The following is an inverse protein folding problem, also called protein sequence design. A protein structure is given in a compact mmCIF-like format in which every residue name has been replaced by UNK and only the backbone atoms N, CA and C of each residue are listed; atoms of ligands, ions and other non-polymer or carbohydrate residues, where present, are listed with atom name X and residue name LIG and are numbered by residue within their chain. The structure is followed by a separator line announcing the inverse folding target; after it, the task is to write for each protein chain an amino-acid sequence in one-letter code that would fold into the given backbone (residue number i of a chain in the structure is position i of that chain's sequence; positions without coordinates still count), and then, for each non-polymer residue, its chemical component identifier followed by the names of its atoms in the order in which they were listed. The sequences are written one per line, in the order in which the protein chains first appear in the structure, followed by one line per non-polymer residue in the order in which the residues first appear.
data_IF_558102818224
#
_entry.id   IF_558102818224
#
_cell.length_a   1.000
_cell.length_b   1.000
_cell.length_c   1.000
_cell.angle_alpha   90.00
_cell.angle_beta   90.00
_cell.angle_gamma   90.00
#
_symmetry.space_group_name_H-M   'P 1'
#
loop_
_entity.id
_entity.type
_entity.pdbx_description
1 polymer ?
#
# COMPACT_ATOMS: atom_id res chain seq x y z
N UNK A 1 16.62 -5.26 14.30
CA UNK A 1 16.80 -3.82 15.17
C UNK A 1 17.08 -3.16 13.85
N UNK A 2 16.32 -1.95 13.50
CA UNK A 2 16.26 -0.82 12.92
C UNK A 2 16.20 0.69 13.99
N UNK A 3 17.23 1.51 13.49
CA UNK A 3 16.95 2.77 14.13
C UNK A 3 16.85 3.69 12.88
N UNK A 4 15.82 5.15 12.88
CA UNK A 4 15.66 5.97 12.04
C UNK A 4 15.74 7.20 12.92
N UNK A 5 16.95 7.86 12.09
CA UNK A 5 16.96 9.30 12.11
C UNK A 5 16.20 10.29 11.13
N UNK A 6 15.56 11.07 11.22
CA UNK A 6 14.78 11.99 10.49
C UNK A 6 14.81 13.48 10.78
N UNK A 7 15.42 14.33 9.45
CA UNK A 7 14.94 15.73 9.85
C UNK A 7 14.45 16.49 8.61
N UNK A 8 13.31 16.93 8.87
CA UNK A 8 12.04 17.53 8.53
C UNK A 8 12.44 18.76 8.17
N UNK A 9 12.42 19.59 6.73
CA UNK A 9 13.13 21.50 6.83
C UNK A 9 11.86 21.61 5.61
N UNK A 10 11.56 22.61 5.97
CA UNK A 10 10.40 23.29 5.26
C UNK A 10 9.91 24.43 5.75
N UNK A 11 9.23 25.52 4.98
CA UNK A 11 8.88 26.75 5.66
C UNK A 11 7.51 26.51 6.14
N UNK A 12 7.17 26.98 6.97
CA UNK A 12 5.93 27.26 7.89
C UNK A 12 5.53 28.32 8.18
N UNK A 13 4.71 28.74 9.12
CA UNK A 13 4.53 29.84 9.87
C UNK A 13 4.67 29.76 10.84
N UNK A 14 5.31 30.44 11.82
CA UNK A 14 5.08 30.96 13.39
C UNK A 14 4.47 32.66 13.62
N UNK A 15 3.56 32.56 14.27
CA UNK A 15 2.52 33.65 14.99
C UNK A 15 2.42 34.56 13.58
N UNK A 16 2.20 34.13 12.14
CA UNK A 16 1.85 34.51 11.24
C UNK A 16 3.02 35.18 10.50
N UNK A 17 4.00 34.91 10.43
CA UNK A 17 5.22 34.79 9.66
C UNK A 17 5.84 33.43 9.09
N UNK A 18 6.13 33.57 7.72
CA UNK A 18 6.94 32.34 7.67
C UNK A 18 7.68 32.20 7.62
N UNK A 19 8.51 31.23 8.52
CA UNK A 19 9.58 30.34 9.16
C UNK A 19 10.26 29.15 8.60
N UNK A 20 11.38 28.67 8.77
CA UNK A 20 11.59 27.80 8.16
C UNK A 20 11.75 27.21 9.65
N UNK A 21 11.10 25.51 9.64
CA UNK A 21 10.70 25.04 10.49
C UNK A 21 11.54 23.86 10.29
N UNK A 22 12.26 23.26 11.10
CA UNK A 22 13.29 21.92 11.08
C UNK A 22 12.27 21.38 12.21
N UNK A 23 11.96 19.94 12.02
CA UNK A 23 11.51 19.14 12.84
C UNK A 23 12.62 17.61 13.34
N UNK A 24 12.71 16.98 13.95
CA UNK A 24 14.17 16.65 14.21
C UNK A 24 13.03 15.28 15.16
N UNK A 25 13.47 13.85 14.29
CA UNK A 25 12.58 12.90 14.92
C UNK A 25 13.44 11.68 15.09
N UNK A 26 13.55 10.72 15.87
CA UNK A 26 14.30 9.55 15.98
C UNK A 26 12.78 8.26 16.57
N UNK A 27 12.86 7.15 16.05
CA UNK A 27 12.24 6.11 16.03
C UNK A 27 13.09 4.66 15.85
N UNK A 28 12.80 3.83 16.71
CA UNK A 28 13.38 2.54 16.65
C UNK A 28 12.47 1.17 16.10
N UNK A 29 12.53 0.30 15.73
CA UNK A 29 11.77 -1.35 15.51
C UNK A 29 12.54 -2.19 15.76
N UNK A 30 12.23 -3.06 16.33
CA UNK A 30 12.73 -4.37 16.31
C UNK A 30 11.98 -5.39 15.56
N UNK A 31 12.18 -6.05 14.42
CA UNK A 31 11.54 -6.46 12.99
C UNK A 31 11.90 -7.96 12.82
N UNK A 32 11.43 -8.77 13.91
CA UNK A 32 11.80 -10.33 13.66
C UNK A 32 11.12 -11.06 12.61
N UNK A 33 11.56 -11.67 12.45
CA UNK A 33 11.08 -12.42 11.13
C UNK A 33 11.80 -14.09 11.15
N UNK A 34 10.78 -15.18 11.06
CA UNK A 34 11.00 -16.69 10.98
C UNK A 34 10.38 -17.10 9.69
N UNK A 35 11.41 -18.14 8.88
CA UNK A 35 10.88 -18.12 7.80
C UNK A 35 11.23 -20.27 8.15
N UNK A 36 10.50 -20.96 7.72
CA UNK A 36 10.40 -22.10 7.87
C UNK A 36 9.68 -22.93 6.66
N UNK A 37 11.00 -24.05 6.13
CA UNK A 37 10.44 -24.86 4.72
C UNK A 37 10.38 -26.50 5.13
N UNK A 38 9.49 -26.94 5.14
CA UNK A 38 9.08 -28.42 5.08
C UNK A 38 8.91 -29.06 3.85
N UNK A 39 10.01 -29.94 3.77
CA UNK A 39 9.55 -30.88 2.49
C UNK A 39 9.49 -32.24 3.09
N UNK A 40 7.81 -32.21 2.70
CA UNK A 40 6.74 -33.51 2.89
C UNK A 40 7.62 -34.68 2.21
N UNK A 41 7.35 -34.69 1.24
CA UNK A 41 7.67 -35.61 0.49
C UNK A 41 8.62 -34.55 -1.25
N UNK A 42 9.72 -35.72 -1.44
CA UNK A 42 10.39 -34.74 -2.47
C UNK A 42 9.38 -34.21 -3.86
N UNK A 43 7.72 -33.92 -3.78
CA UNK A 43 7.61 -33.29 -4.78
C UNK A 43 6.45 -31.96 -3.71
N UNK A 44 6.52 -32.60 -2.85
CA UNK A 44 5.96 -31.27 -1.93
C UNK A 44 6.26 -30.70 -1.05
N UNK A 45 6.86 -29.26 -0.84
CA UNK A 45 6.38 -28.24 0.03
C UNK A 45 5.79 -27.86 0.79
N UNK A 46 5.71 -27.58 1.85
CA UNK A 46 5.19 -26.26 2.98
C UNK A 46 5.82 -25.37 3.50
N UNK A 47 5.81 -23.80 2.81
CA UNK A 47 6.41 -22.94 3.85
C UNK A 47 5.53 -22.07 4.97
N UNK A 48 6.13 -21.67 5.84
CA UNK A 48 5.92 -20.81 6.79
C UNK A 48 6.33 -19.53 7.16
N UNK A 49 6.01 -18.70 6.77
CA UNK A 49 6.56 -17.25 7.16
C UNK A 49 5.70 -16.46 8.34
N UNK A 50 6.62 -16.14 9.74
CA UNK A 50 5.83 -14.82 10.05
C UNK A 50 6.87 -13.53 10.33
N UNK A 51 6.45 -12.30 10.18
CA UNK A 51 7.33 -11.56 10.36
C UNK A 51 6.54 -10.19 10.85
N UNK A 52 7.51 -9.55 11.79
CA UNK A 52 6.77 -7.95 12.05
C UNK A 52 7.70 -6.92 11.04
N UNK A 53 7.02 -6.19 10.01
CA UNK A 53 7.38 -5.16 9.12
C UNK A 53 6.93 -3.71 9.54
N UNK A 54 8.06 -3.40 8.89
CA UNK A 54 7.70 -1.61 8.72
C UNK A 54 7.66 -0.86 7.44
N UNK A 55 7.18 0.07 7.29
CA UNK A 55 7.38 0.54 6.22
C UNK A 55 6.90 2.38 7.02
N UNK A 56 8.02 3.25 6.06
CA UNK A 56 8.22 4.90 6.30
C UNK A 56 7.04 5.12 5.56
N UNK A 57 6.55 6.61 6.26
CA UNK A 57 6.30 7.50 5.57
C UNK A 57 6.42 7.98 4.30
N UNK A 58 5.99 8.19 2.89
CA UNK A 58 6.26 8.67 1.73
C UNK A 58 6.83 10.44 2.32
N UNK A 59 8.20 10.64 1.60
CA UNK A 59 8.67 12.07 2.32
C UNK A 59 8.13 12.87 1.81
N UNK A 60 7.04 13.32 0.88
CA UNK A 60 6.51 14.33 0.62
C UNK A 60 5.25 14.60 1.87
N UNK A 61 5.07 13.41 2.33
CA UNK A 61 4.32 13.47 3.72
C UNK A 61 5.02 14.27 4.89
N UNK A 62 6.28 14.29 4.86
CA UNK A 62 6.66 14.58 6.17
C UNK A 62 7.10 16.02 6.28
N UNK A 63 6.90 16.92 4.94
CA UNK A 63 7.21 18.37 5.02
C UNK A 63 6.54 19.03 5.94
N UNK A 64 7.24 20.29 6.75
CA UNK A 64 6.15 21.00 7.30
C UNK A 64 5.84 22.07 6.46
N UNK A 65 5.92 21.77 5.45
CA UNK A 65 5.43 23.13 4.54
C UNK A 65 3.86 23.21 4.60
N UNK A 66 3.29 24.14 4.27
CA UNK A 66 1.95 24.42 4.21
C UNK A 66 1.82 25.14 2.72
N UNK A 67 1.15 24.43 1.76
CA UNK A 67 0.92 24.92 0.30
C UNK A 67 -0.92 25.37 0.13
N UNK A 68 -1.09 26.91 0.09
CA UNK A 68 -2.34 27.67 -0.39
C UNK A 68 -2.47 27.59 -2.00
N UNK A 69 -3.68 26.95 -2.18
CA UNK A 69 -4.01 27.06 -3.32
C UNK A 69 -5.32 27.84 -4.10
N UNK A 70 -5.58 28.89 -4.47
CA UNK A 70 -6.54 29.66 -4.91
C UNK A 70 -6.56 29.40 -6.38
N UNK A 71 -7.92 28.84 -6.65
CA UNK A 71 -7.68 28.62 -8.46
C UNK A 71 -9.43 28.34 -9.16
N UNK A 72 -9.99 29.57 -9.52
CA UNK A 72 -11.33 29.61 -10.16
C UNK A 72 -12.05 29.84 -8.56
N UNK A 73 -12.95 28.73 -8.65
CA UNK A 73 -13.51 28.82 -6.82
C UNK A 73 -13.52 27.48 -5.96
N UNK A 74 -11.81 26.55 -6.66
CA UNK A 74 -11.32 25.91 -5.74
C UNK A 74 -10.66 26.89 -4.85
N UNK A 75 -10.64 26.26 -3.13
CA UNK A 75 -10.07 26.68 -2.27
C UNK A 75 -9.22 25.87 -1.57
N UNK A 76 -7.60 25.22 -1.79
CA UNK A 76 -7.11 24.67 -1.11
C UNK A 76 -6.15 24.69 -0.01
N UNK A 77 -5.76 23.95 0.93
CA UNK A 77 -4.76 23.75 1.93
C UNK A 77 -4.17 22.72 1.69
N UNK A 78 -2.92 22.32 1.62
CA UNK A 78 -2.08 21.28 1.90
C UNK A 78 -1.17 21.37 2.56
N UNK A 79 -0.42 20.79 3.87
CA UNK A 79 -0.06 20.28 4.65
C UNK A 79 0.61 19.11 4.83
N UNK A 80 1.87 18.98 4.97
CA UNK A 80 2.54 17.63 5.50
C UNK A 80 2.88 17.63 7.00
N UNK A 81 2.76 16.32 7.50
CA UNK A 81 3.09 16.21 8.92
C UNK A 81 4.84 15.34 9.29
N UNK A 82 5.19 15.95 9.94
CA UNK A 82 6.81 15.60 9.72
C UNK A 82 6.90 14.32 11.29
N UNK A 83 5.29 14.37 12.15
CA UNK A 83 5.02 13.72 12.80
C UNK A 83 4.51 12.23 13.00
N UNK A 84 4.46 11.77 12.00
CA UNK A 84 3.86 10.41 10.71
C UNK A 84 4.80 9.27 11.37
N UNK A 85 3.74 8.59 12.24
CA UNK A 85 4.65 7.32 12.59
C UNK A 85 4.83 6.90 11.26
N UNK A 86 5.75 5.66 11.62
CA UNK A 86 5.83 4.73 10.51
C UNK A 86 4.57 3.63 10.36
N UNK A 87 4.02 2.78 8.99
CA UNK A 87 3.28 2.13 9.09
C UNK A 87 3.73 1.18 9.84
N UNK A 88 2.87 -0.11 10.73
CA UNK A 88 3.63 -1.30 10.86
C UNK A 88 2.80 -2.41 10.96
N UNK A 89 2.87 -3.74 10.47
CA UNK A 89 2.37 -4.59 10.44
C UNK A 89 2.73 -5.45 11.14
N UNK A 90 2.01 -6.90 11.45
CA UNK A 90 2.72 -8.35 11.19
C UNK A 90 2.07 -9.25 10.16
N UNK A 91 2.44 -9.71 9.73
CA UNK A 91 2.64 -10.81 8.51
C UNK A 91 2.27 -11.85 9.01
N UNK A 92 1.87 -13.08 8.36
CA UNK A 92 2.13 -14.85 8.26
C UNK A 92 1.44 -15.06 7.33
N UNK A 93 2.30 -16.43 6.54
CA UNK A 93 2.15 -16.59 5.08
C UNK A 93 2.04 -18.04 5.52
N UNK A 94 1.43 -19.05 4.60
CA UNK A 94 0.95 -20.23 4.87
C UNK A 94 1.25 -20.79 2.94
N UNK A 95 2.59 -21.22 2.91
CA UNK A 95 2.57 -21.89 1.40
C UNK A 95 2.28 -23.23 1.04
N UNK A 96 2.08 -23.80 0.22
CA UNK A 96 1.82 -25.00 -0.04
C UNK A 96 3.00 -25.19 -1.84
N UNK A 97 2.81 -25.84 -2.17
CA UNK A 97 3.85 -26.23 -3.31
C UNK A 97 3.86 -27.45 -3.55
N UNK A 98 3.42 -27.85 -4.47
CA UNK A 98 2.87 -29.27 -5.09
C UNK A 98 3.77 -29.69 -6.81
N UNK A 99 4.87 -30.40 -6.97
CA UNK A 99 5.21 -30.30 -7.88
C UNK A 99 5.36 -31.33 -8.69
N UNK A 100 4.39 -31.79 -9.20
CA UNK A 100 3.81 -33.26 -9.55
C UNK A 100 3.88 -33.50 -10.98
N UNK A 101 5.06 -32.73 -11.67
CA UNK A 101 5.45 -33.57 -12.95
C UNK A 101 6.46 -32.55 -13.32
N UNK A 102 7.18 -32.79 -14.29
CA UNK A 102 8.27 -32.58 -14.47
C UNK A 102 7.79 -30.84 -15.28
N UNK A 103 8.51 -29.28 -14.67
CA UNK A 103 7.97 -28.22 -15.30
C UNK A 103 6.42 -27.74 -14.98
N UNK A 104 6.20 -28.80 -14.09
CA UNK A 104 4.08 -28.78 -13.19
C UNK A 104 4.45 -27.94 -11.79
N UNK A 105 3.66 -27.43 -11.54
CA UNK A 105 3.58 -26.60 -10.42
C UNK A 105 2.03 -26.34 -9.25
N UNK A 106 1.36 -27.02 -8.88
CA UNK A 106 0.48 -25.89 -8.38
C UNK A 106 0.99 -25.83 -7.09
N UNK A 107 0.43 -24.11 -6.87
CA UNK A 107 1.55 -23.33 -5.85
C UNK A 107 -0.42 -22.83 -4.80
N UNK A 108 -0.37 -22.61 -3.43
CA UNK A 108 -1.37 -21.84 -2.73
C UNK A 108 -0.30 -21.14 -2.03
N UNK A 109 -0.66 -20.03 -1.38
CA UNK A 109 -0.42 -19.13 -0.29
C UNK A 109 -1.73 -18.41 0.17
N UNK A 110 -1.53 -18.68 1.74
CA UNK A 110 -2.52 -18.40 2.72
C UNK A 110 -1.63 -17.54 3.21
N UNK A 111 -2.51 -15.91 3.16
CA UNK A 111 -1.62 -14.81 4.17
C UNK A 111 -2.87 -14.05 4.87
N UNK A 112 -2.03 -13.50 5.82
CA UNK A 112 -2.55 -12.86 6.88
C UNK A 112 -1.65 -11.53 7.23
N UNK A 113 -2.10 -10.26 7.32
CA UNK A 113 -1.44 -9.14 7.80
C UNK A 113 -2.33 -8.31 8.46
N UNK A 114 -1.92 -8.45 9.99
CA UNK A 114 -2.54 -7.34 11.04
C UNK A 114 -1.65 -6.18 10.72
N UNK A 115 -2.60 -4.98 10.49
CA UNK A 115 -2.08 -2.87 10.21
C UNK A 115 -1.97 -2.58 11.44
N UNK A 116 -0.89 -2.43 12.24
CA UNK A 116 -1.16 -1.58 13.42
C UNK A 116 -2.06 -0.06 12.96
N UNK A 117 -1.45 0.48 12.39
CA UNK A 117 -1.65 1.72 11.70
C UNK A 117 -1.55 2.02 10.29
N UNK A 118 -2.20 2.66 9.40
CA UNK A 118 -1.62 3.57 7.93
C UNK A 118 -1.85 4.54 7.76
N UNK A 119 -1.42 5.41 6.81
CA UNK A 119 -1.39 6.60 6.91
C UNK A 119 -2.09 7.52 5.89
N UNK A 120 -3.27 8.61 6.55
CA UNK A 120 -4.47 8.49 5.50
C UNK A 120 -4.37 9.80 5.13
N UNK A 121 -4.23 10.54 4.02
CA UNK A 121 -4.94 12.23 3.49
C UNK A 121 -6.30 12.20 4.35
N UNK A 122 -6.35 13.00 5.25
CA UNK A 122 -7.69 13.48 6.00
C UNK A 122 -8.19 14.77 4.88
N UNK A 123 -9.40 15.15 5.23
CA UNK A 123 -9.72 16.22 4.31
C UNK A 123 -10.57 17.18 5.03
N UNK A 124 -11.05 18.12 5.47
CA UNK A 124 -11.95 18.73 6.17
C UNK A 124 -11.86 20.41 5.46
N UNK A 125 -13.26 20.83 5.72
CA UNK A 125 -13.61 21.49 5.12
C UNK A 125 -13.86 22.74 6.66
N UNK A 126 -13.29 24.24 6.51
CA UNK A 126 -13.32 24.88 7.47
C UNK A 126 -13.29 26.24 6.66
N UNK A 127 -13.48 27.48 7.47
CA UNK A 127 -12.60 29.05 6.85
C UNK A 127 -11.40 28.89 7.22
N UNK A 128 -10.73 29.89 6.54
CA UNK A 128 -8.85 29.56 6.75
C UNK A 128 -9.06 30.32 7.63
N UNK A 129 -9.37 31.38 8.30
CA UNK A 129 -8.99 31.60 9.77
C UNK A 129 -9.29 31.41 10.66
N UNK A 130 -10.11 30.34 10.84
CA UNK A 130 -9.96 29.15 12.09
C UNK A 130 -8.41 28.51 11.70
N UNK A 131 -7.82 28.49 10.59
CA UNK A 131 -6.21 27.49 10.76
C UNK A 131 -5.49 27.77 11.10
N UNK A 132 -4.92 28.84 11.68
CA UNK A 132 -3.81 29.71 12.52
C UNK A 132 -2.66 30.12 11.43
N UNK A 133 -3.13 29.82 10.18
CA UNK A 133 -2.33 30.13 9.17
C UNK A 133 -2.51 31.79 8.95
N UNK A 134 -1.31 32.51 8.24
CA UNK A 134 -1.42 33.98 8.28
C UNK A 134 -1.93 34.25 7.28
N UNK A 135 -2.76 35.16 7.44
CA UNK A 135 -3.36 35.91 5.85
C UNK A 135 -2.75 36.28 5.05
N UNK A 136 -1.18 37.03 4.57
CA UNK A 136 -0.38 36.60 3.81
C UNK A 136 -0.01 35.76 2.91
N UNK A 137 -0.45 34.27 2.81
CA UNK A 137 -0.39 33.42 2.40
C UNK A 137 -1.83 33.34 1.42
N UNK A 138 -2.42 34.13 1.61
CA UNK A 138 -3.68 35.07 0.48
C UNK A 138 -3.34 35.82 -0.21
N UNK A 139 -2.42 36.49 0.05
CA UNK A 139 -2.19 37.62 -0.64
C UNK A 139 -1.62 37.25 -2.07
N UNK A 140 -1.96 38.23 -2.71
CA UNK A 140 -2.39 38.35 -4.48
C UNK A 140 -3.51 37.94 -4.99
N UNK A 141 -4.20 36.48 -4.24
CA UNK A 141 -5.42 36.01 -4.33
C UNK A 141 -6.69 36.77 -4.41
N UNK A 142 -7.91 36.06 -4.94
CA UNK A 142 -9.17 36.60 -4.91
C UNK A 142 -9.96 36.01 -3.33
N UNK A 143 -8.99 35.07 -2.89
CA UNK A 143 -9.88 34.56 -1.71
C UNK A 143 -9.81 35.56 -0.15
N UNK A 144 -11.28 35.16 0.46
CA UNK A 144 -11.01 36.13 1.85
C UNK A 144 -11.16 34.96 2.97
N UNK A 145 -10.23 35.90 3.87
CA UNK A 145 -10.00 34.49 5.03
C UNK A 145 -11.48 33.80 5.90
N UNK A 146 -12.37 34.74 5.16
CA UNK A 146 -13.73 33.96 6.10
C UNK A 146 -14.10 33.04 5.06
N UNK A 147 -13.56 32.48 3.84
CA UNK A 147 -14.04 31.43 2.79
C UNK A 147 -13.53 30.21 3.34
N UNK A 148 -14.18 28.76 2.95
CA UNK A 148 -14.26 28.13 3.65
C UNK A 148 -12.98 27.45 2.44
N UNK A 149 -12.10 26.68 2.94
CA UNK A 149 -10.96 25.91 2.44
C UNK A 149 -11.13 24.50 2.52
N UNK A 150 -10.52 23.81 1.58
CA UNK A 150 -10.45 22.50 1.83
C UNK A 150 -8.73 21.64 2.44
N UNK A 151 -8.62 21.96 3.69
CA UNK A 151 -7.54 21.33 3.98
C UNK A 151 -7.48 19.93 4.06
N UNK A 152 -5.91 20.02 3.69
CA UNK A 152 -5.74 18.07 3.09
C UNK A 152 -4.71 17.61 4.70
N UNK A 153 -4.21 17.00 5.44
CA UNK A 153 -3.24 17.12 5.81
C UNK A 153 -3.18 15.26 6.02
N UNK A 154 -2.01 14.64 5.82
CA UNK A 154 -1.87 12.95 6.63
C UNK A 154 -1.44 13.00 7.44
N UNK A 155 -2.38 11.85 7.89
CA UNK A 155 -2.26 11.64 9.93
C UNK A 155 -2.02 10.03 9.48
N UNK A 156 -1.55 9.15 11.13
CA UNK A 156 -1.87 8.54 11.33
C UNK A 156 -3.50 7.75 11.63
N UNK A 157 -3.65 6.86 10.91
CA UNK A 157 -5.26 5.91 11.21
C UNK A 157 -5.12 4.66 11.65
N UNK A 158 -6.07 4.38 13.02
CA UNK A 158 -5.91 2.80 12.99
C UNK A 158 -6.13 2.09 11.90
N UNK A 159 -4.84 1.12 12.02
CA UNK A 159 -4.72 -0.12 11.30
C UNK A 159 -6.35 -1.28 10.71
N UNK A 160 -5.80 -1.98 10.74
CA UNK A 160 -6.72 -2.77 10.43
C UNK A 160 -6.10 -4.83 9.42
N UNK A 161 -7.12 -5.45 9.01
CA UNK A 161 -6.26 -6.99 8.94
C UNK A 161 -6.86 -6.45 7.08
N UNK A 162 -5.54 -7.91 6.45
CA UNK A 162 -6.04 -8.14 5.37
C UNK A 162 -5.47 -9.40 5.25
N UNK A 163 -6.31 -10.47 4.63
CA UNK A 163 -6.09 -11.85 4.21
C UNK A 163 -6.24 -12.10 2.77
N UNK A 164 -6.35 -13.36 2.74
CA UNK A 164 -5.91 -13.77 1.38
C UNK A 164 -5.97 -15.14 0.89
N UNK A 165 -5.62 -15.85 -0.55
CA UNK A 165 -5.14 -16.49 -0.88
C UNK A 165 -4.71 -16.41 -2.41
N UNK A 166 -3.51 -16.92 -2.75
CA UNK A 166 -2.50 -16.93 -4.02
C UNK A 166 -2.97 -18.16 -4.53
N UNK A 167 -3.33 -18.65 -5.31
CA UNK A 167 -3.42 -19.80 -6.52
C UNK A 167 -2.36 -19.68 -7.37
N UNK A 168 -1.41 -20.65 -7.80
CA UNK A 168 -0.14 -20.25 -8.74
C UNK A 168 -0.48 -21.79 -9.66
N UNK A 169 -0.44 -21.71 -10.25
CA UNK A 169 -0.86 -23.62 -11.29
C UNK A 169 0.44 -23.26 -12.98
N UNK A 170 1.09 -24.48 -13.43
CA UNK A 170 1.70 -24.38 -14.46
C UNK A 170 1.90 -25.53 -14.73
N UNK A 171 1.45 -25.80 -15.65
CA UNK A 171 1.28 -26.71 -16.76
C UNK A 171 2.22 -27.08 -18.14
N UNK A 172 3.24 -27.07 -18.39
CA UNK A 172 4.07 -27.85 -19.74
C UNK A 172 2.82 -29.07 -19.95
N UNK A 173 2.19 -29.30 -21.36
CA UNK A 173 2.06 -30.44 -21.65
C UNK A 173 2.24 -31.36 -22.76
N UNK A 174 3.85 -31.86 -21.92
CA UNK A 174 4.89 -32.62 -21.77
C UNK A 174 3.80 -33.91 -22.86
N UNK A 175 3.00 -34.45 -21.99
CA UNK A 175 2.33 -35.60 -22.23
C UNK A 175 1.34 -35.80 -23.37
N UNK A 176 1.65 -34.47 -24.31
CA UNK A 176 0.74 -34.69 -25.60
C UNK A 176 1.47 -34.79 -26.68
N UNK A 177 1.25 -35.51 -27.31
CA UNK A 177 1.91 -35.82 -28.78
C UNK A 177 2.35 -34.92 -29.70
N UNK A 178 3.34 -34.81 -30.34
CA UNK A 178 3.70 -34.14 -31.23
C UNK A 178 3.96 -32.79 -31.14
N UNK A 179 3.48 -31.46 -31.84
CA UNK A 179 3.96 -30.41 -31.45
C UNK A 179 3.14 -29.92 -30.05
N UNK A 180 1.99 -30.75 -30.00
CA UNK A 180 1.17 -30.24 -28.85
C UNK A 180 2.11 -30.30 -27.48
N UNK A 181 3.61 -30.97 -27.23
CA UNK A 181 4.22 -30.85 -25.92
C UNK A 181 4.46 -29.90 -25.56
N UNK A 182 5.05 -29.07 -26.89
CA UNK A 182 5.12 -27.89 -26.67
C UNK A 182 4.35 -26.74 -26.09
N UNK A 183 3.63 -27.30 -26.08
CA UNK A 183 2.30 -26.33 -25.44
C UNK A 183 2.56 -26.16 -23.48
N UNK A 184 1.96 -24.87 -23.19
CA UNK A 184 1.26 -24.69 -21.86
C UNK A 184 0.84 -23.92 -21.35
N UNK A 185 0.08 -24.14 -20.02
CA UNK A 185 -0.51 -23.37 -19.45
C UNK A 185 0.21 -22.20 -17.60
N UNK A 186 0.00 -21.50 -17.98
CA UNK A 186 -0.27 -20.72 -16.61
C UNK A 186 -1.28 -20.05 -16.27
N UNK A 187 -1.59 -20.51 -14.69
CA UNK A 187 -3.06 -19.90 -14.39
C UNK A 187 -2.17 -18.93 -13.08
N UNK A 188 -2.73 -17.70 -12.50
CA UNK A 188 -2.84 -17.03 -11.56
C UNK A 188 -3.96 -16.60 -10.94
N UNK A 189 -4.43 -16.69 -9.43
CA UNK A 189 -5.68 -16.31 -9.14
C UNK A 189 -5.16 -15.79 -7.71
N UNK A 190 -5.94 -14.53 -7.45
CA UNK A 190 -5.61 -14.19 -6.16
C UNK A 190 -7.21 -13.81 -5.72
N UNK A 191 -7.39 -14.00 -4.23
CA UNK A 191 -8.30 -13.57 -3.79
C UNK A 191 -8.44 -12.79 -2.40
N UNK A 192 -8.34 -11.21 -2.26
CA UNK A 192 -8.16 -10.46 -0.92
C UNK A 192 -9.21 -10.18 -0.13
N UNK A 193 -9.19 -9.91 0.93
CA UNK A 193 -10.31 -9.50 2.10
C UNK A 193 -9.82 -8.59 2.75
N UNK A 194 -10.30 -7.15 2.66
CA UNK A 194 -9.58 -6.88 3.45
C UNK A 194 -10.95 -5.41 4.27
N UNK A 195 -9.83 -4.96 5.45
CA UNK A 195 -10.57 -4.34 6.89
C UNK A 195 -10.30 -3.36 6.88
N UNK A 196 -10.55 -2.22 6.85
CA UNK A 196 -9.47 -0.99 7.67
C UNK A 196 -10.20 0.24 8.15
N UNK A 197 -9.98 0.83 9.31
CA UNK A 197 -11.14 2.11 9.67
C UNK A 197 -10.47 3.24 9.41
N UNK A 198 -11.22 3.85 8.38
CA UNK A 198 -10.83 5.01 7.92
C UNK A 198 -11.42 6.26 9.15
N UNK A 199 -10.94 7.20 9.17
CA UNK A 199 -11.10 8.37 9.69
C UNK A 199 -11.89 9.55 8.79
N UNK A 200 -12.85 10.14 9.20
CA UNK A 200 -14.10 11.18 8.68
C UNK A 200 -13.14 12.12 8.93
N UNK A 201 -14.06 13.23 7.82
CA UNK A 201 -13.63 14.86 8.01
C UNK A 201 -13.68 15.25 9.29
N UNK A 202 -15.09 14.32 9.79
CA UNK A 202 -15.30 15.15 11.30
C UNK A 202 -14.49 14.72 12.05
N UNK A 203 -13.23 13.97 12.12
CA UNK A 203 -12.50 13.00 12.95
C UNK A 203 -12.80 11.68 13.46
N UNK A 204 -14.31 12.01 12.95
CA UNK A 204 -14.66 10.56 13.55
C UNK A 204 -14.28 9.20 12.84
N UNK A 205 -14.47 8.42 13.31
CA UNK A 205 -13.60 6.85 12.68
C UNK A 205 -14.85 6.76 12.05
N UNK A 206 -14.90 6.13 11.02
CA UNK A 206 -16.06 5.50 9.84
C UNK A 206 -15.98 3.93 10.22
N UNK A 207 -16.82 3.41 9.84
CA UNK A 207 -17.07 2.12 10.16
C UNK A 207 -16.27 1.42 9.10
N UNK A 208 -15.88 0.16 9.30
CA UNK A 208 -14.62 -0.50 8.68
C UNK A 208 -15.27 -0.34 6.94
N UNK A 209 -14.10 -0.26 5.97
CA UNK A 209 -14.07 -0.53 4.75
C UNK A 209 -13.13 -1.85 4.42
N UNK A 210 -13.45 -1.77 2.79
CA UNK A 210 -12.32 -2.14 2.29
C UNK A 210 -11.30 -1.02 2.05
N UNK A 211 -9.88 -1.97 2.07
CA UNK A 211 -8.56 -1.29 1.52
C UNK A 211 -8.90 -0.83 0.26
N UNK A 212 -8.63 0.92 0.17
CA UNK A 212 -8.91 1.91 -1.18
C UNK A 212 -7.44 1.25 -1.99
N UNK A 213 -7.59 0.98 -3.26
CA UNK A 213 -6.59 0.48 -4.29
C UNK A 213 -6.53 -1.02 -4.04
N UNK A 214 -7.04 -2.08 -3.82
CA UNK A 214 -6.87 -3.05 -3.27
C UNK A 214 -8.17 -3.72 -4.17
N UNK A 215 -7.71 -4.71 -5.27
CA UNK A 215 -8.46 -5.68 -6.08
C UNK A 215 -9.37 -6.93 -4.92
N UNK A 216 -10.28 -7.08 -4.81
CA UNK A 216 -10.55 -8.27 -4.05
C UNK A 216 -10.29 -9.33 -5.13
N UNK A 217 -10.32 -9.29 -6.11
CA UNK A 217 -10.00 -10.92 -6.86
C UNK A 217 -9.34 -9.69 -8.24
N UNK A 218 -8.47 -10.87 -8.10
CA UNK A 218 -7.29 -10.84 -9.83
C UNK A 218 -6.94 -12.24 -10.29
N UNK A 219 -6.88 -12.25 -11.57
CA UNK A 219 -6.45 -13.52 -12.47
C UNK A 219 -6.16 -13.22 -13.65
N UNK A 220 -4.86 -14.04 -13.55
CA UNK A 220 -4.61 -14.32 -14.69
C UNK A 220 -3.70 -15.12 -15.24
N UNK A 221 -4.29 -15.74 -16.93
CA UNK A 221 -4.10 -16.75 -17.36
C UNK A 221 -3.52 -16.84 -18.87
N UNK A 222 -2.20 -17.75 -19.19
CA UNK A 222 -1.29 -17.48 -20.06
C UNK A 222 -1.45 -19.03 -20.86
N UNK A 223 -1.46 -19.06 -22.48
CA UNK A 223 -0.98 -20.45 -22.58
C UNK A 223 -0.01 -19.89 -23.81
N UNK A 224 1.09 -20.30 -23.95
CA UNK A 224 2.24 -20.60 -24.18
C UNK A 224 2.57 -21.69 -25.67
N UNK A 225 3.17 -21.82 -26.52
CA UNK A 225 3.59 -22.55 -26.96
C UNK A 225 5.68 -22.49 -26.99
N UNK A 226 6.13 -22.69 -27.23
CA UNK A 226 7.59 -23.08 -27.22
C UNK A 226 7.66 -24.10 -27.66
N UNK A 227 8.08 -23.90 -29.28
CA UNK A 227 8.94 -24.98 -29.85
C UNK A 227 10.44 -24.84 -30.21
N UNK A 228 11.22 -25.60 -31.15
CA UNK A 228 12.34 -25.16 -31.67
C UNK A 228 12.91 -24.09 -32.21
N UNK A 229 11.86 -23.75 -33.18
CA UNK A 229 11.71 -22.61 -34.20
C UNK A 229 10.92 -21.59 -33.80
N UNK A 230 9.89 -21.01 -33.06
CA UNK A 230 8.82 -20.67 -33.10
C UNK A 230 8.22 -20.92 -31.76
N UNK A 231 7.90 -19.63 -30.65
CA UNK A 231 7.48 -19.54 -29.55
C UNK A 231 6.48 -18.33 -29.88
N UNK A 232 5.05 -18.32 -28.98
CA UNK A 232 4.04 -17.62 -29.08
C UNK A 232 3.42 -17.58 -27.49
N UNK A 233 2.57 -16.42 -27.34
CA UNK A 233 2.11 -16.58 -25.80
C UNK A 233 0.58 -15.64 -25.90
N UNK A 234 -0.13 -16.30 -25.33
CA UNK A 234 -1.60 -15.66 -25.56
C UNK A 234 -2.01 -15.57 -24.22
N UNK A 235 -2.21 -14.09 -23.38
CA UNK A 235 -2.51 -13.97 -22.05
C UNK A 235 -3.61 -12.91 -21.49
N UNK A 236 -5.07 -13.55 -20.69
CA UNK A 236 -5.83 -12.89 -20.45
C UNK A 236 -5.67 -12.11 -18.67
N UNK A 237 -6.03 -11.30 -18.56
CA UNK A 237 -6.18 -10.45 -16.81
C UNK A 237 -7.09 -9.97 -16.96
N UNK A 238 -7.51 -10.02 -15.42
CA UNK A 238 -8.94 -9.54 -14.65
C UNK A 238 -8.66 -8.92 -13.65
N UNK A 239 -9.17 -7.84 -13.18
CA UNK A 239 -8.75 -7.49 -12.06
C UNK A 239 -10.25 -6.88 -11.48
N UNK A 240 -10.82 -7.04 -10.17
CA UNK A 240 -12.57 -6.71 -10.25
C UNK A 240 -11.77 -5.59 -8.82
#
# INVERSE_FOLDING_TARGET
YVRTSQTSTGVGTVNGTPTVITVDREYSDVLPSLNLVAEITPDFLVRFGAAKVMARPPLGNLSPGVAVSVSGTARTVSAGNPLLDPQRAKTYDLGFEWYFNQGAMLGAVLFYKDIDSFIQNTRETRPYNTSGLPNSLLDGTIALPTEDFVFTVPINTPGGSLRGIELNYTQPFTFLPGALKDVGMQLNYTYVDSEVQYMLSSGALAQKEELTGTSRTGWNASLYYEGKRLSGRISATNRS
#
